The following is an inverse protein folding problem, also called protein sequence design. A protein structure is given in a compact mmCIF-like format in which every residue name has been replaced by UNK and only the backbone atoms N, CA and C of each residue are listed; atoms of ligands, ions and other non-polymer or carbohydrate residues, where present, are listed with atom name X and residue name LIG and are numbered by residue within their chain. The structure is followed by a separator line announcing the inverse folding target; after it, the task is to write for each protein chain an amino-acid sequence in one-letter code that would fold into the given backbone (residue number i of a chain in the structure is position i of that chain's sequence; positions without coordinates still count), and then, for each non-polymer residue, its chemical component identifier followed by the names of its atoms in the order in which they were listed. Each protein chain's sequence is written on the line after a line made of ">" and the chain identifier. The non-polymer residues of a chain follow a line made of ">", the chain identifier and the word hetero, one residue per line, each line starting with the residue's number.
data_IF_599894469605
#
_entry.id   IF_599894469605
#
_cell.length_a   1.000
_cell.length_b   1.000
_cell.length_c   1.000
_cell.angle_alpha   90.00
_cell.angle_beta   90.00
_cell.angle_gamma   90.00
#
_symmetry.space_group_name_H-M   'P 1'
#
loop_
_entity.id
_entity.type
_entity.pdbx_description
1 polymer ?
#
# COMPACT_ATOMS: atom_id res chain seq x y z
N UNK A 1 -9.43 8.47 -8.02
CA UNK A 1 -8.91 8.57 -7.02
C UNK A 1 -8.40 6.77 -6.35
N UNK A 2 -8.90 6.14 -7.04
CA UNK A 2 -8.89 4.72 -6.49
C UNK A 2 -7.50 3.99 -6.69
N UNK A 3 -6.77 4.71 -7.64
CA UNK A 3 -5.67 4.18 -7.71
C UNK A 3 -4.14 5.44 -6.99
N UNK A 4 -4.66 6.07 -6.48
CA UNK A 4 -3.92 6.99 -6.22
C UNK A 4 -3.27 7.22 -5.15
N UNK A 5 -4.23 6.65 -3.61
CA UNK A 5 -3.49 5.85 -2.71
C UNK A 5 -2.32 5.11 -2.84
N UNK A 6 -2.55 3.63 -3.37
CA UNK A 6 -1.45 3.09 -3.84
C UNK A 6 -0.34 4.13 -4.29
N UNK A 7 -0.22 4.68 -5.41
CA UNK A 7 0.54 5.01 -6.22
C UNK A 7 1.14 6.27 -4.95
N UNK A 8 1.05 6.84 -4.43
CA UNK A 8 1.63 8.17 -3.40
C UNK A 8 2.19 7.60 -2.19
N UNK A 9 1.62 6.23 -1.96
CA UNK A 9 2.52 5.08 -1.15
C UNK A 9 3.69 4.52 -1.34
N UNK A 10 3.46 4.17 -2.52
CA UNK A 10 4.92 3.29 -2.92
C UNK A 10 5.45 4.45 -3.19
N UNK A 11 5.49 6.02 -3.66
CA UNK A 11 6.57 6.88 -4.05
C UNK A 11 6.64 7.05 -2.48
N UNK A 12 5.76 7.30 -1.63
CA UNK A 12 6.19 7.88 0.04
C UNK A 12 7.18 6.55 0.44
N UNK A 13 7.03 5.22 0.15
CA UNK A 13 7.88 4.40 0.89
C UNK A 13 9.63 4.90 -0.06
N UNK A 14 9.52 4.97 -1.64
CA UNK A 14 10.83 5.05 -2.10
C UNK A 14 11.46 6.48 -1.89
N UNK A 15 10.60 7.37 -1.20
CA UNK A 15 11.28 8.60 -1.56
C UNK A 15 12.00 8.48 0.58
N UNK A 16 10.80 8.25 1.30
CA UNK A 16 11.55 8.34 2.71
C UNK A 16 12.09 7.34 2.98
N UNK A 17 11.70 5.88 2.58
CA UNK A 17 12.16 4.48 3.61
C UNK A 17 13.19 3.37 2.71
N UNK A 18 14.25 4.71 2.54
CA UNK A 18 15.02 3.89 1.40
C UNK A 18 15.76 2.28 1.72
N UNK A 19 15.69 2.37 3.00
CA UNK A 19 15.77 0.64 3.30
C UNK A 19 14.96 -0.41 2.79
N UNK A 20 13.58 0.23 2.22
CA UNK A 20 12.84 -0.65 1.92
C UNK A 20 12.70 -1.43 0.44
N UNK A 21 13.19 -2.73 -0.13
CA UNK A 21 13.54 -3.36 -1.33
C UNK A 21 12.45 -2.92 -2.29
N UNK A 22 12.53 -2.71 -3.70
CA UNK A 22 11.43 -2.27 -4.54
C UNK A 22 10.88 -3.50 -4.71
N UNK A 23 11.10 -4.65 -4.08
CA UNK A 23 10.46 -5.65 -4.78
C UNK A 23 9.25 -6.02 -3.34
N UNK A 24 9.24 -5.77 -2.18
CA UNK A 24 8.62 -5.89 -1.15
C UNK A 24 7.58 -5.11 -1.20
N UNK A 25 8.12 -3.53 -1.72
CA UNK A 25 6.99 -2.14 -1.83
C UNK A 25 6.15 -2.37 -3.18
N UNK A 26 6.66 -3.21 -4.22
CA UNK A 26 5.45 -3.47 -5.40
C UNK A 26 4.76 -4.94 -4.70
N UNK A 27 5.11 -5.95 -4.25
CA UNK A 27 4.31 -6.73 -4.01
C UNK A 27 2.84 -5.82 -2.99
N UNK A 28 3.80 -5.43 -1.86
CA UNK A 28 3.17 -3.98 -1.02
C UNK A 28 1.62 -3.36 -1.52
N UNK A 29 2.09 -2.97 -2.75
CA UNK A 29 0.97 -2.14 -3.94
C UNK A 29 -0.04 -2.92 -4.33
N UNK A 30 0.36 -4.11 -4.98
CA UNK A 30 -0.09 -5.22 -5.49
C UNK A 30 -1.50 -4.95 -4.13
N UNK A 31 -0.90 -6.15 -2.93
CA UNK A 31 -2.18 -6.07 -2.20
C UNK A 31 -3.22 -5.04 -1.66
N UNK A 32 -2.14 -4.02 -1.23
CA UNK A 32 -3.09 -2.64 -1.21
C UNK A 32 -3.70 -2.37 -2.38
N UNK A 33 -3.97 -2.34 -3.75
CA UNK A 33 -4.64 -1.98 -4.44
C UNK A 33 -5.82 -2.80 -4.86
N UNK A 34 -5.53 -4.40 -4.64
CA UNK A 34 -7.06 -5.17 -4.41
C UNK A 34 -7.78 -5.05 -3.10
N UNK A 35 -7.18 -4.32 -2.38
CA UNK A 35 -7.54 -4.18 -1.16
C UNK A 35 -8.68 -2.68 -1.16
N UNK A 36 -8.03 -1.95 -1.57
CA UNK A 36 -8.26 -0.50 -2.22
C UNK A 36 -10.26 -1.01 -3.05
N UNK A 37 -9.82 -2.45 -4.23
CA UNK A 37 -10.98 -2.50 -4.78
C UNK A 37 -12.19 -3.26 -3.86
N UNK A 38 -11.98 -3.80 -3.52
CA UNK A 38 -12.57 -4.55 -2.46
C UNK A 38 -13.26 -3.60 -1.52
N UNK A 39 -12.60 -2.60 -1.27
CA UNK A 39 -13.38 -1.26 -0.24
C UNK A 39 -14.16 -0.51 -1.21
N UNK A 40 -13.82 -0.32 -2.47
CA UNK A 40 -14.51 0.29 -3.57
C UNK A 40 -15.83 -0.19 -3.74
N UNK A 41 -15.86 -1.35 -3.71
CA UNK A 41 -16.82 -2.38 -3.98
C UNK A 41 -17.91 -2.46 -3.46
N UNK A 42 -17.66 -2.86 -1.91
CA UNK A 42 -18.44 -3.03 -0.62
C UNK A 42 -18.80 -1.45 -0.26
N UNK A 43 -18.20 -0.49 -0.25
CA UNK A 43 -18.63 0.46 0.50
C UNK A 43 -19.24 1.71 -0.49
N UNK A 44 -18.90 1.56 -1.43
CA UNK A 44 -19.22 2.76 -2.29
C UNK A 44 -20.28 2.19 -3.81
N UNK A 45 -19.57 1.01 -4.12
CA UNK A 45 -20.05 0.65 -5.50
C UNK A 45 -21.41 0.19 -4.80
N UNK A 46 -22.08 -0.46 -4.25
CA UNK A 46 -22.91 -1.16 -3.99
C UNK A 46 -24.13 -0.43 -3.69
N UNK A 47 -23.65 1.39 -2.88
CA UNK A 47 -24.86 1.30 -2.14
C UNK A 47 -24.99 2.84 -3.54
N UNK A 48 -26.52 2.97 -3.51
CA UNK A 48 -27.06 4.27 -4.60
C UNK A 48 -26.48 5.64 -4.03
N UNK A 49 -25.85 6.01 -5.07
CA UNK A 49 -25.29 8.12 -4.76
C UNK A 49 -25.86 8.38 -4.00
N UNK A 50 -25.20 9.09 -2.76
CA UNK A 50 -25.94 9.77 -1.89
C UNK A 50 -26.23 9.23 0.16
N UNK A 51 -25.61 7.51 -0.14
CA UNK A 51 -25.84 7.00 0.88
C UNK A 51 -24.52 6.38 1.31
N UNK A 52 -23.31 6.45 0.28
CA UNK A 52 -22.17 5.93 0.69
C UNK A 52 -21.58 5.61 2.12
N UNK A 53 -21.19 4.68 2.59
CA UNK A 53 -20.55 4.59 4.23
C UNK A 53 -19.15 5.13 4.12
N UNK A 54 -18.78 5.43 3.37
CA UNK A 54 -16.87 6.02 2.96
C UNK A 54 -17.20 7.14 1.64
N UNK A 55 -16.52 8.24 1.77
CA UNK A 55 -16.44 9.18 1.03
C UNK A 55 -15.31 8.78 -0.14
N UNK A 56 -15.18 9.00 -1.16
CA UNK A 56 -14.17 8.78 -2.26
C UNK A 56 -13.17 8.88 -2.03
N UNK A 57 -12.91 10.18 -1.81
CA UNK A 57 -11.18 10.36 -1.06
C UNK A 57 -10.84 9.72 -0.17
N UNK A 58 -11.37 9.47 1.13
CA UNK A 58 -10.70 8.10 1.78
C UNK A 58 -10.05 7.10 1.00
N UNK A 59 -10.22 6.18 0.15
CA UNK A 59 -9.18 5.64 -0.72
C UNK A 59 -8.26 5.80 -0.93
N UNK A 60 -7.77 7.39 -0.98
CA UNK A 60 -6.23 7.87 -1.67
C UNK A 60 -5.74 7.56 0.06
N UNK A 61 -6.35 8.17 1.47
CA UNK A 61 -5.60 8.13 2.82
C UNK A 61 -5.25 6.62 2.76
N UNK A 62 -5.93 5.64 2.63
CA UNK A 62 -6.31 4.46 3.38
C UNK A 62 -5.31 3.47 1.98
N UNK A 63 -5.52 3.97 1.05
CA UNK A 63 -4.62 3.62 0.19
C UNK A 63 -2.92 3.70 0.28
N UNK A 64 -2.55 4.73 0.72
CA UNK A 64 -1.39 5.25 0.56
C UNK A 64 -0.82 4.33 2.19
N UNK A 65 -1.47 4.75 3.49
CA UNK A 65 -1.41 3.79 4.62
C UNK A 65 -1.13 2.73 4.31
N UNK A 66 -1.95 1.81 3.72
CA UNK A 66 -1.95 0.26 3.57
C UNK A 66 -0.64 -0.03 3.00
N UNK A 67 -0.28 0.84 1.57
CA UNK A 67 0.95 0.36 1.55
C UNK A 67 2.22 0.32 1.86
N UNK A 68 2.49 1.67 2.58
CA UNK A 68 3.42 2.20 3.55
C UNK A 68 3.30 0.51 4.73
N UNK A 69 2.49 0.27 5.47
CA UNK A 69 2.31 -0.46 6.58
C UNK A 69 3.14 -1.77 5.99
N UNK A 70 2.30 -2.46 5.01
CA UNK A 70 2.35 -3.53 4.32
C UNK A 70 3.87 -3.92 3.88
N UNK A 71 4.60 -2.54 3.13
CA UNK A 71 5.82 -2.23 2.52
C UNK A 71 6.73 -3.06 3.47
N UNK A 72 6.50 -1.96 4.59
CA UNK A 72 7.51 -2.46 6.00
C UNK A 72 7.26 -3.58 6.53
N UNK A 73 5.96 -4.50 6.41
CA UNK A 73 5.96 -5.37 7.22
C UNK A 73 6.36 -6.77 6.17
N UNK A 74 6.49 -6.10 4.84
CA UNK A 74 7.31 -7.52 3.94
C UNK A 74 8.70 -7.22 3.91
N UNK A 75 9.26 -6.03 4.38
CA UNK A 75 10.69 -5.68 4.56
C UNK A 75 10.92 -6.58 5.91
N UNK A 76 10.25 -6.43 6.33
CA UNK A 76 10.60 -7.04 7.67
C UNK A 76 10.72 -8.70 8.43
N UNK A 77 9.30 -9.05 7.71
CA UNK A 77 9.24 -10.78 7.18
C UNK A 77 9.78 -11.25 6.36
N UNK A 78 10.10 -10.27 4.96
CA UNK A 78 10.78 -11.36 3.73
C UNK A 78 12.47 -11.27 3.54
N UNK A 79 12.03 -9.82 3.82
CA UNK A 79 13.86 -9.19 2.92
C UNK A 79 15.08 -8.68 4.13
N UNK A 80 14.29 -9.04 5.70
CA UNK A 80 15.86 -8.96 6.62
C UNK A 80 16.71 -9.54 6.65
N UNK A 81 16.96 -10.59 5.97
CA UNK A 81 18.31 -11.66 5.46
C UNK A 81 19.07 -11.24 4.14
N UNK A 82 18.63 -9.94 3.57
CA UNK A 82 19.94 -9.80 2.81
C UNK A 82 20.75 -8.90 2.64
N UNK A 83 20.10 -7.98 3.70
CA UNK A 83 21.14 -6.90 4.42
C UNK A 83 21.96 -7.42 5.40
N UNK A 84 21.91 -8.50 6.26
CA UNK A 84 23.14 -9.12 7.14
C UNK A 84 24.17 -10.03 6.91
N UNK A 85 23.60 -10.56 5.05
CA UNK A 85 24.47 -11.43 4.02
C UNK A 85 25.59 -10.07 3.44
N UNK A 86 25.21 -9.68 3.45
CA UNK A 86 25.92 -8.13 2.20
C UNK A 86 26.72 -7.58 3.33
N UNK A 87 27.14 -7.20 4.75
CA UNK A 87 27.50 -6.52 5.35
C UNK A 87 28.38 -7.85 5.69
N UNK A 88 28.55 -9.33 5.72
CA UNK A 88 29.50 -9.57 5.99
C UNK A 88 30.66 -10.39 5.03
N UNK A 89 30.55 -9.72 3.72
CA UNK A 89 31.41 -9.46 2.80
C UNK A 89 32.30 -8.41 2.56
#
# INVERSE_FOLDING_TARGET
>A
SIFYGTVLGIFLVGFYLRRVQAKAMFYSAIISQITIFVIYYFMIYIYPSGQEKLGYLWLNFIGAILTIVLSLLMQLLVFKRNELEMNEL
#
